data_IF_657050247787
#
_entry.id   IF_657050247787
#
_cell.length_a   1.000
_cell.length_b   1.000
_cell.length_c   1.000
_cell.angle_alpha   90.00
_cell.angle_beta   90.00
_cell.angle_gamma   90.00
#
_symmetry.space_group_name_H-M   'P 1'
#
loop_
_entity.id
_entity.type
_entity.pdbx_description
1 polymer ?
#
# COMPACT_ATOMS: atom_id res chain seq x y z
N UNK A 1 -8.25 12.33 15.96
CA UNK A 1 -6.60 12.94 15.51
C UNK A 1 -6.22 11.70 16.50
N UNK A 2 -4.51 11.16 15.78
CA UNK A 2 -4.53 9.54 16.47
C UNK A 2 -3.69 9.92 17.94
N UNK A 3 -3.72 10.98 18.44
CA UNK A 3 -3.20 11.37 19.82
C UNK A 3 -4.49 11.10 20.82
N UNK A 4 -5.90 11.23 20.18
CA UNK A 4 -6.66 11.67 21.09
C UNK A 4 -7.45 9.80 20.87
N UNK A 5 -7.67 9.15 19.79
CA UNK A 5 -8.39 7.91 19.63
C UNK A 5 -6.97 6.95 20.46
N UNK A 6 -5.94 7.17 20.11
CA UNK A 6 -5.51 5.87 20.84
C UNK A 6 -5.12 6.03 22.15
N UNK A 7 -5.85 6.57 22.70
CA UNK A 7 -5.90 6.67 24.48
C UNK A 7 -6.89 5.45 24.68
N UNK A 8 -7.90 5.01 23.83
CA UNK A 8 -8.57 4.40 23.80
C UNK A 8 -8.92 2.68 23.83
N UNK A 9 -9.65 1.69 24.34
CA UNK A 9 -9.17 0.14 24.30
C UNK A 9 -10.39 0.21 22.97
N UNK A 10 -11.68 1.48 22.93
CA UNK A 10 -12.62 1.03 22.73
C UNK A 10 -13.40 2.06 21.87
N UNK A 11 -13.44 2.40 20.68
CA UNK A 11 -14.31 4.18 20.21
C UNK A 11 -14.63 3.93 18.71
N UNK A 12 -15.77 4.74 19.11
CA UNK A 12 -16.31 4.46 17.63
C UNK A 12 -16.16 6.31 17.10
N UNK A 13 -15.81 6.21 15.73
CA UNK A 13 -15.53 7.16 14.98
C UNK A 13 -16.60 7.31 13.95
N UNK A 14 -16.71 8.59 13.78
CA UNK A 14 -16.94 8.99 12.10
C UNK A 14 -16.54 8.88 11.09
N UNK A 15 -16.42 8.31 10.09
CA UNK A 15 -15.92 8.32 9.23
C UNK A 15 -15.63 9.88 8.63
N UNK A 16 -14.75 9.93 7.49
CA UNK A 16 -14.61 11.42 6.67
C UNK A 16 -16.00 11.36 5.91
N UNK A 17 -16.75 10.44 5.52
CA UNK A 17 -18.09 11.29 4.97
C UNK A 17 -19.04 11.59 5.87
N UNK A 18 -18.85 11.97 6.87
CA UNK A 18 -19.60 12.09 8.12
C UNK A 18 -20.95 11.30 7.81
N UNK A 19 -21.17 10.23 6.76
CA UNK A 19 -22.89 9.46 7.23
C UNK A 19 -22.64 7.94 7.30
N UNK A 20 -21.17 7.84 8.00
CA UNK A 20 -20.99 6.44 8.72
C UNK A 20 -20.22 6.81 9.87
N UNK A 21 -19.91 5.25 10.91
CA UNK A 21 -19.49 5.44 11.98
C UNK A 21 -18.75 3.89 11.75
N UNK A 22 -17.19 3.93 11.74
CA UNK A 22 -16.44 2.71 12.39
C UNK A 22 -15.99 2.85 14.09
N UNK A 23 -16.47 1.21 14.54
CA UNK A 23 -16.01 0.47 16.03
C UNK A 23 -14.32 0.10 15.57
N UNK A 24 -13.61 0.71 16.50
CA UNK A 24 -12.80 0.47 17.18
C UNK A 24 -11.88 0.06 17.97
N UNK A 25 -11.46 -1.61 18.31
CA UNK A 25 -11.40 -1.91 19.41
C UNK A 25 -9.61 -2.17 18.90
N UNK A 26 -8.60 -1.84 20.07
CA UNK A 26 -7.37 -2.22 20.49
C UNK A 26 -7.08 -3.72 20.43
N UNK A 27 -6.85 -4.39 19.78
CA UNK A 27 -6.06 -5.66 19.56
C UNK A 27 -4.42 -5.53 19.77
N UNK A 28 -4.48 -5.76 20.98
CA UNK A 28 -2.66 -5.97 21.28
C UNK A 28 -1.57 -6.88 19.99
N UNK A 29 -2.35 -8.12 20.15
CA UNK A 29 -1.53 -8.94 19.52
C UNK A 29 -1.78 -8.52 17.88
N UNK A 30 -2.90 -8.44 17.24
CA UNK A 30 -2.69 -7.51 15.87
C UNK A 30 -2.00 -6.42 15.90
N UNK A 31 -1.96 -5.71 17.01
CA UNK A 31 -1.04 -4.67 17.02
C UNK A 31 0.53 -4.90 16.61
N UNK A 32 1.28 -6.20 17.48
CA UNK A 32 2.21 -6.69 17.62
C UNK A 32 2.63 -7.18 16.28
N UNK A 33 1.43 -7.82 15.23
CA UNK A 33 1.95 -8.88 14.18
C UNK A 33 1.63 -7.80 13.19
N UNK A 34 1.21 -6.50 13.28
CA UNK A 34 1.05 -5.87 11.99
C UNK A 34 2.39 -4.45 12.31
N UNK A 35 3.08 -4.63 13.33
CA UNK A 35 4.07 -4.03 13.71
C UNK A 35 5.08 -4.80 13.22
N UNK A 36 5.39 -5.79 13.59
CA UNK A 36 6.46 -7.15 13.02
C UNK A 36 6.55 -6.68 11.29
N UNK A 37 5.74 -7.16 10.81
CA UNK A 37 5.46 -6.86 9.54
C UNK A 37 5.89 -5.77 8.70
N UNK A 38 5.43 -4.40 9.48
CA UNK A 38 5.79 -3.03 8.62
C UNK A 38 7.37 -3.15 8.98
N UNK A 39 8.09 -3.46 10.03
CA UNK A 39 9.22 -3.73 10.31
C UNK A 39 10.02 -4.03 9.17
N UNK A 40 9.36 -5.85 9.03
CA UNK A 40 10.11 -6.14 7.75
C UNK A 40 9.80 -5.90 6.72
N UNK A 41 8.74 -4.95 6.40
CA UNK A 41 8.65 -4.15 4.96
C UNK A 41 9.49 -3.11 4.73
N UNK A 42 9.87 -2.80 5.67
CA UNK A 42 10.73 -1.26 6.39
C UNK A 42 12.08 -1.72 6.31
N UNK A 43 12.49 -2.74 6.59
CA UNK A 43 13.83 -3.14 6.30
C UNK A 43 14.53 -3.99 4.62
N UNK A 44 13.46 -4.61 4.20
CA UNK A 44 13.34 -4.20 2.76
C UNK A 44 13.32 -3.32 1.98
N UNK A 45 12.65 -2.51 2.34
CA UNK A 45 12.86 -1.10 1.57
C UNK A 45 13.37 -0.15 1.33
N UNK A 46 14.30 -0.40 2.67
CA UNK A 46 16.23 0.62 3.19
C UNK A 46 16.75 -0.34 2.03
N UNK A 47 17.27 -1.81 2.29
CA UNK A 47 17.87 -2.37 1.76
C UNK A 47 17.87 -2.35 0.07
N UNK A 48 16.48 -2.41 -0.53
CA UNK A 48 16.25 -2.46 -1.89
C UNK A 48 15.99 -1.33 -2.54
N UNK A 49 15.81 -0.35 -2.09
CA UNK A 49 15.10 0.81 -2.53
C UNK A 49 15.75 1.61 -3.76
N UNK A 50 17.27 1.39 -3.51
CA UNK A 50 18.13 2.17 -4.56
C UNK A 50 18.52 2.13 -5.60
N UNK A 51 18.50 0.71 -5.34
CA UNK A 51 18.77 -0.46 -6.33
C UNK A 51 17.54 -0.78 -7.65
N UNK A 52 16.18 -0.91 -6.62
CA UNK A 52 15.58 -0.89 -7.43
C UNK A 52 14.74 0.67 -8.12
N UNK A 53 15.25 2.09 -7.26
CA UNK A 53 15.05 3.03 -8.03
C UNK A 53 15.85 3.24 -9.28
N UNK A 54 17.36 2.79 -9.00
CA UNK A 54 17.93 2.60 -10.36
C UNK A 54 17.60 1.63 -11.64
N UNK A 55 16.82 0.38 -11.24
CA UNK A 55 16.86 -0.15 -12.51
C UNK A 55 15.01 0.38 -12.62
N UNK A 56 14.30 1.05 -12.08
CA UNK A 56 13.49 1.56 -12.59
C UNK A 56 13.69 3.19 -13.48
N UNK A 57 14.21 3.58 -13.43
CA UNK A 57 14.79 4.83 -14.00
C UNK A 57 15.73 4.34 -15.07
N UNK A 58 15.94 3.18 -15.45
CA UNK A 58 17.27 2.73 -16.42
C UNK A 58 15.81 2.02 -17.18
N UNK A 59 14.86 1.80 -17.14
CA UNK A 59 13.84 0.89 -17.77
C UNK A 59 12.65 1.83 -18.03
N UNK A 60 13.02 3.20 -17.19
CA UNK A 60 11.95 4.43 -18.43
C UNK A 60 10.97 4.42 -19.62
N UNK A 61 12.38 4.72 -20.32
CA UNK A 61 12.08 4.68 -21.99
C UNK A 61 11.31 3.42 -22.58
N UNK A 62 11.66 2.17 -21.95
CA UNK A 62 10.62 0.92 -22.41
C UNK A 62 9.27 0.82 -22.00
N UNK A 63 9.19 0.80 -20.15
CA UNK A 63 8.19 0.90 -19.74
C UNK A 63 7.11 2.14 -20.43
N UNK A 64 7.77 3.36 -20.55
CA UNK A 64 6.50 4.32 -21.15
C UNK A 64 6.86 4.45 -22.81
N UNK A 65 7.38 3.15 -23.59
CA UNK A 65 7.34 3.19 -24.89
C UNK A 65 6.08 2.54 -25.66
N UNK A 66 5.68 3.61 -26.84
CA UNK A 66 4.53 2.91 -27.15
C UNK A 66 4.19 1.63 -27.48
N UNK A 67 5.19 0.90 -28.25
CA UNK A 67 5.09 -0.81 -28.50
C UNK A 67 4.67 -0.90 -27.23
N UNK A 68 5.40 -1.11 -26.08
CA UNK A 68 5.44 -1.62 -24.71
C UNK A 68 3.77 -1.54 -23.95
N UNK A 69 2.93 -0.34 -24.31
CA UNK A 69 2.01 -0.08 -24.51
C UNK A 69 0.80 -0.67 -25.37
N UNK A 70 1.08 -0.69 -26.30
CA UNK A 70 0.50 -1.26 -27.31
C UNK A 70 0.62 -2.71 -27.37
N UNK A 71 1.32 -3.47 -26.70
CA UNK A 71 1.54 -5.22 -25.92
C UNK A 71 0.72 -5.18 -25.10
N UNK A 72 0.66 -4.00 -23.63
CA UNK A 72 0.06 -4.47 -22.53
C UNK A 72 -2.00 -4.71 -23.48
N UNK A 73 -2.25 -3.51 -23.56
CA UNK A 73 -3.51 -3.58 -23.95
C UNK A 73 -4.09 -4.82 -25.29
N UNK A 74 -3.36 -5.21 -26.33
CA UNK A 74 -3.28 -6.25 -27.01
C UNK A 74 -3.64 -7.46 -25.95
N UNK A 75 -3.09 -7.58 -25.01
CA UNK A 75 -3.21 -8.84 -24.07
C UNK A 75 -4.39 -8.87 -22.73
N UNK A 76 -4.61 -7.29 -22.89
CA UNK A 76 -5.55 -7.15 -22.07
C UNK A 76 -6.89 -7.51 -23.06
N UNK A 77 -7.16 -7.62 -24.17
CA UNK A 77 -8.02 -7.54 -25.11
C UNK A 77 -8.05 -8.84 -25.02
N UNK A 78 -7.33 -9.95 -24.97
CA UNK A 78 -7.21 -10.95 -25.31
C UNK A 78 -7.58 -12.26 -23.72
N UNK A 79 -7.29 -11.56 -22.92
CA UNK A 79 -7.82 -11.58 -21.73
C UNK A 79 -9.16 -12.13 -21.66
N UNK A 80 -9.64 -10.70 -22.38
CA UNK A 80 -11.03 -10.38 -22.01
C UNK A 80 -12.04 -11.24 -23.06
N UNK A 81 -11.78 -11.94 -23.90
CA UNK A 81 -12.62 -12.71 -24.89
C UNK A 81 -12.48 -14.17 -24.81
#
# INVERSE_FOLDING_TARGET
RWWHVGRFDHVYVTDASQAGVRERKYDRELAAEMGGRLAGVMKRFRAEAPTVAEAFRAEMPTLTSRENWTRLYEQMNQASS
#
